data_IF_622336957937
#
_entry.id   IF_622336957937
#
_cell.length_a   1.000
_cell.length_b   1.000
_cell.length_c   1.000
_cell.angle_alpha   90.00
_cell.angle_beta   90.00
_cell.angle_gamma   90.00
#
_symmetry.space_group_name_H-M   'P 1'
#
loop_
_entity.id
_entity.type
_entity.pdbx_description
1 polymer ?
#
# COMPACT_ATOMS: atom_id res chain seq x y z
N UNK A 1 -15.21 -31.64 6.32
CA UNK A 1 -15.48 -30.63 6.63
C UNK A 1 -14.56 -30.09 7.02
N UNK A 2 -14.27 -29.73 6.45
CA UNK A 2 -14.06 -29.08 6.69
C UNK A 2 -13.73 -28.25 6.82
N UNK A 3 -13.49 -27.39 6.70
CA UNK A 3 -13.53 -26.55 6.67
C UNK A 3 -12.65 -25.57 6.66
N UNK A 4 -12.99 -25.37 6.96
CA UNK A 4 -12.22 -25.39 7.07
C UNK A 4 -10.75 -24.56 7.16
N UNK A 5 -11.22 -24.42 7.06
CA UNK A 5 -10.31 -23.87 7.27
C UNK A 5 -10.25 -22.84 6.86
N UNK A 6 -10.35 -22.57 7.09
CA UNK A 6 -10.57 -21.72 6.20
C UNK A 6 -10.31 -20.71 6.55
N UNK A 7 -9.94 -20.65 7.05
CA UNK A 7 -9.89 -20.14 7.39
C UNK A 7 -10.06 -19.24 7.09
N UNK A 8 -10.20 -19.37 7.77
CA UNK A 8 -10.50 -18.31 8.07
C UNK A 8 -9.46 -17.63 8.02
N UNK A 9 -8.88 -16.37 7.34
CA UNK A 9 -7.67 -15.69 7.92
C UNK A 9 -8.32 -14.68 8.61
N UNK A 10 -7.10 -14.71 9.74
CA UNK A 10 -7.34 -13.55 10.84
C UNK A 10 -7.04 -12.63 10.24
N UNK A 11 -8.06 -11.21 10.66
CA UNK A 11 -7.56 -10.36 10.21
C UNK A 11 -6.06 -9.67 10.31
N UNK A 12 -5.61 -8.69 9.14
CA UNK A 12 -4.70 -8.49 10.12
C UNK A 12 -4.39 -7.28 10.77
N UNK A 13 -3.29 -7.43 11.54
CA UNK A 13 -3.05 -6.66 12.70
C UNK A 13 -2.20 -5.10 11.83
N UNK A 14 -2.65 -3.65 12.63
CA UNK A 14 -1.99 -2.69 11.71
C UNK A 14 -1.87 -2.00 12.83
N UNK A 15 -0.14 -1.37 12.29
CA UNK A 15 0.08 -0.21 13.53
C UNK A 15 0.01 0.72 12.97
N UNK A 16 -0.40 2.11 13.24
CA UNK A 16 -0.66 3.67 12.89
C UNK A 16 0.45 4.04 13.18
N UNK A 17 1.13 4.42 11.82
CA UNK A 17 2.66 5.13 11.70
C UNK A 17 2.01 5.98 12.18
N UNK A 18 0.95 7.10 12.32
CA UNK A 18 0.79 8.64 12.48
C UNK A 18 1.62 9.26 11.39
N UNK A 19 2.08 8.44 10.65
CA UNK A 19 2.00 9.49 9.24
C UNK A 19 1.22 9.45 7.87
N UNK A 20 1.00 10.29 7.61
CA UNK A 20 0.11 10.24 6.05
C UNK A 20 0.89 10.48 5.09
N UNK A 21 0.25 10.54 4.02
CA UNK A 21 1.02 10.70 2.58
C UNK A 21 -0.12 11.40 1.53
N UNK A 22 0.19 11.89 0.54
CA UNK A 22 -1.00 12.48 -0.70
C UNK A 22 -0.94 12.51 -1.69
N UNK A 23 -1.63 12.04 -2.53
CA UNK A 23 -1.93 11.80 -3.96
C UNK A 23 -1.32 12.98 -4.59
N UNK A 24 -0.55 12.84 -5.56
CA UNK A 24 0.20 13.99 -6.34
C UNK A 24 -0.25 14.01 -7.84
N UNK A 25 -0.07 14.81 -8.43
CA UNK A 25 -0.45 15.46 -10.05
C UNK A 25 0.05 14.10 -10.68
N UNK A 26 0.67 13.86 -10.47
CA UNK A 26 1.27 12.12 -11.43
C UNK A 26 0.63 10.99 -11.17
N UNK A 27 -0.28 11.21 -10.61
CA UNK A 27 -0.90 10.13 -9.32
C UNK A 27 0.37 8.99 -8.34
N UNK A 28 0.79 9.84 -7.73
CA UNK A 28 2.02 8.93 -7.09
C UNK A 28 2.09 9.55 -5.18
N UNK A 29 2.54 9.01 -4.50
CA UNK A 29 2.64 9.14 -3.07
C UNK A 29 4.02 9.02 -2.91
N UNK A 30 4.34 9.75 -2.00
CA UNK A 30 5.61 9.71 -1.58
C UNK A 30 5.66 9.02 -0.48
N UNK A 31 6.01 7.98 0.16
CA UNK A 31 6.01 7.13 1.38
C UNK A 31 7.53 7.92 1.97
N UNK A 32 7.20 8.04 3.56
CA UNK A 32 8.46 8.92 4.39
C UNK A 32 9.55 8.10 4.51
N UNK A 33 10.41 8.07 4.78
CA UNK A 33 11.71 7.44 4.75
C UNK A 33 11.44 7.12 5.74
N UNK A 34 11.04 7.53 7.03
CA UNK A 34 11.37 6.67 8.49
C UNK A 34 10.59 4.89 7.94
N UNK A 35 9.00 4.91 7.23
CA UNK A 35 8.27 4.10 7.06
C UNK A 35 9.39 3.24 5.48
N UNK A 36 9.85 3.70 5.02
CA UNK A 36 10.68 2.56 4.04
C UNK A 36 12.26 1.88 4.68
N UNK A 37 12.46 2.76 5.63
CA UNK A 37 13.59 2.08 5.98
C UNK A 37 13.02 0.69 7.05
N UNK A 38 12.10 0.56 7.89
CA UNK A 38 11.58 0.14 8.33
C UNK A 38 10.86 -1.18 7.62
N UNK A 39 10.90 -0.83 6.40
CA UNK A 39 10.47 -2.21 5.51
C UNK A 39 10.50 -2.69 4.32
N UNK A 40 12.40 -1.48 4.33
CA UNK A 40 13.30 -2.17 3.92
C UNK A 40 13.26 -1.84 2.42
N UNK A 41 12.08 -1.04 2.06
CA UNK A 41 11.83 -0.59 0.39
C UNK A 41 12.79 0.61 0.38
N UNK A 42 13.87 0.57 -0.76
CA UNK A 42 14.80 1.50 -0.85
C UNK A 42 14.07 1.76 -2.78
N UNK A 43 14.73 2.94 -2.93
CA UNK A 43 15.04 3.97 -4.54
C UNK A 43 15.10 2.46 -5.01
N UNK A 44 14.48 2.33 -6.54
CA UNK A 44 14.61 0.78 -7.80
C UNK A 44 14.10 -0.20 -7.33
N UNK A 45 13.78 -0.07 -6.13
CA UNK A 45 13.19 -1.74 -5.93
C UNK A 45 11.85 -1.73 -6.82
N UNK A 46 11.07 -2.65 -6.59
CA UNK A 46 9.75 -3.04 -6.93
C UNK A 46 9.15 -3.42 -5.95
N UNK A 47 7.90 -3.20 -5.86
CA UNK A 47 6.67 -2.90 -4.73
C UNK A 47 5.43 -3.56 -5.64
N UNK A 48 4.68 -3.97 -4.73
CA UNK A 48 3.47 -4.34 -5.57
C UNK A 48 2.43 -3.69 -5.20
N UNK A 49 1.40 -2.97 -5.63
CA UNK A 49 0.13 -2.70 -5.18
C UNK A 49 -0.91 -2.78 -5.22
N UNK A 50 -2.39 -3.11 -4.57
CA UNK A 50 -3.21 -3.17 -5.02
C UNK A 50 -4.36 -2.95 -3.70
N UNK A 51 -5.51 -3.11 -3.99
CA UNK A 51 -6.46 -3.51 -3.21
C UNK A 51 -6.35 -4.34 -1.90
N UNK A 52 -6.60 -3.56 -0.37
CA UNK A 52 -6.90 -5.06 0.26
C UNK A 52 -8.19 -5.38 0.53
N UNK A 53 -8.18 -7.29 0.42
CA UNK A 53 -9.29 -7.66 0.08
C UNK A 53 -10.45 -7.10 0.95
N UNK A 54 -11.89 -7.03 0.75
CA UNK A 54 -12.58 -6.63 1.52
C UNK A 54 -12.82 -5.04 1.86
N UNK A 55 -12.06 -4.46 1.18
CA UNK A 55 -11.90 -2.70 1.66
C UNK A 55 -11.34 -2.29 0.38
N UNK A 56 -11.61 -0.50 0.81
CA UNK A 56 -10.80 0.40 -0.33
C UNK A 56 -9.48 0.71 -0.42
N UNK A 57 -8.90 0.07 0.55
CA UNK A 57 -7.72 0.42 1.14
C UNK A 57 -6.39 -0.12 0.15
N UNK A 58 -5.60 0.76 -0.10
CA UNK A 58 -4.63 0.10 -0.88
C UNK A 58 -3.49 -0.59 -0.35
N UNK A 59 -2.95 -1.69 -0.40
CA UNK A 59 -1.30 -2.12 -0.10
C UNK A 59 -0.47 -1.99 -0.85
N UNK A 60 1.20 -1.83 0.12
CA UNK A 60 1.80 -1.80 -0.68
C UNK A 60 2.69 -2.72 0.17
N UNK A 61 3.73 -3.98 -0.70
CA UNK A 61 4.93 -4.87 0.00
C UNK A 61 5.73 -5.09 -1.03
N UNK A 62 6.86 -5.54 -0.60
CA UNK A 62 7.87 -5.52 -1.58
C UNK A 62 7.30 -6.53 -2.98
N UNK A 63 8.36 -6.47 -3.90
CA UNK A 63 7.67 -7.64 -4.81
C UNK A 63 8.22 -8.88 -4.18
N UNK A 64 7.18 -10.01 -4.99
CA UNK A 64 7.62 -11.44 -4.79
C UNK A 64 7.33 -11.59 -5.99
N UNK A 65 8.00 -12.97 -6.40
CA UNK A 65 8.22 -14.11 -7.59
C UNK A 65 6.78 -14.26 -7.98
N UNK A 66 5.58 -14.69 -7.05
CA UNK A 66 4.44 -15.15 -7.32
C UNK A 66 3.52 -14.58 -7.48
N UNK A 67 3.78 -13.18 -7.16
CA UNK A 67 2.65 -11.72 -7.40
C UNK A 67 1.88 -11.83 -8.83
N UNK A 68 1.01 -11.47 -8.85
CA UNK A 68 -0.12 -10.96 -9.87
C UNK A 68 -0.32 -9.67 -9.88
N UNK A 69 -0.29 -8.94 -8.57
CA UNK A 69 -0.72 -7.59 -8.49
C UNK A 69 -0.12 -6.25 -9.47
N UNK A 70 -0.15 -5.52 -9.45
CA UNK A 70 0.61 -4.53 -9.97
C UNK A 70 1.81 -3.87 -9.25
N UNK A 71 3.10 -4.46 -10.71
CA UNK A 71 4.51 -4.07 -9.76
C UNK A 71 4.85 -2.47 -10.50
N UNK A 72 5.28 -2.00 -9.20
CA UNK A 72 6.04 -0.61 -9.60
C UNK A 72 7.24 -0.35 -9.07
N UNK A 73 7.88 0.54 -9.51
CA UNK A 73 9.26 0.64 -9.69
C UNK A 73 9.45 1.98 -8.35
N UNK A 74 10.36 1.85 -7.00
CA UNK A 74 10.28 3.15 -6.28
C UNK A 74 10.91 4.09 -6.64
N UNK A 75 10.76 4.91 -6.87
CA UNK A 75 11.42 6.35 -7.64
C UNK A 75 12.43 7.07 -6.53
N UNK A 76 13.69 7.03 -6.91
CA UNK A 76 14.86 7.68 -6.41
C UNK A 76 13.99 8.58 -4.84
N UNK A 77 12.98 8.97 -5.01
CA UNK A 77 12.09 10.09 -3.86
C UNK A 77 11.62 9.34 -2.86
N UNK A 78 11.76 8.00 -3.21
CA UNK A 78 10.61 7.13 -2.65
C UNK A 78 8.86 7.23 -2.68
N UNK A 79 9.28 7.76 -4.13
CA UNK A 79 7.43 7.90 -4.58
C UNK A 79 7.52 6.29 -5.38
N UNK A 80 5.79 6.32 -5.03
CA UNK A 80 5.24 5.30 -5.81
C UNK A 80 3.71 5.73 -6.89
N UNK A 81 4.17 5.05 -7.91
CA UNK A 81 2.76 5.65 -8.61
C UNK A 81 1.78 4.79 -8.67
N UNK A 82 0.36 5.00 -8.55
CA UNK A 82 -0.52 4.49 -7.93
C UNK A 82 -1.28 4.08 -9.28
N UNK A 83 -1.14 2.66 -10.19
CA UNK A 83 -1.88 2.07 -11.10
C UNK A 83 -3.20 2.86 -11.14
N UNK A 84 -3.42 3.32 -12.89
CA UNK A 84 -4.67 4.25 -13.12
C UNK A 84 -5.90 3.05 -12.50
N UNK A 85 -5.86 2.10 -12.77
CA UNK A 85 -7.11 1.25 -12.53
C UNK A 85 -7.71 1.36 -11.32
N UNK A 86 -6.74 1.43 -10.06
CA UNK A 86 -6.75 1.75 -8.89
C UNK A 86 -7.25 3.19 -8.18
N UNK A 87 -6.11 4.27 -9.14
CA UNK A 87 -7.37 5.36 -8.91
C UNK A 87 -8.69 5.03 -9.52
N UNK A 88 -9.04 4.86 -10.68
CA UNK A 88 -10.46 5.03 -10.91
C UNK A 88 -11.31 3.98 -10.27
N UNK A 89 -10.93 3.43 -9.43
CA UNK A 89 -11.96 2.18 -8.69
C UNK A 89 -12.15 2.85 -7.18
N UNK A 90 -11.17 3.29 -6.60
CA UNK A 90 -11.37 4.08 -5.27
C UNK A 90 -11.76 5.66 -5.67
N UNK A 91 -11.74 5.99 -7.16
CA UNK A 91 -11.89 7.32 -6.60
C UNK A 91 -11.25 8.78 -6.86
N UNK A 92 -9.99 8.01 -6.58
CA UNK A 92 -8.80 9.30 -6.06
C UNK A 92 -8.62 10.49 -6.88
N UNK A 93 -8.36 11.21 -6.02
CA UNK A 93 -7.98 12.35 -7.16
C UNK A 93 -6.99 13.32 -6.60
N UNK A 94 -5.97 14.03 -7.25
CA UNK A 94 -5.06 14.91 -6.63
C UNK A 94 -5.58 15.79 -5.38
N UNK A 95 -4.35 15.64 -4.64
CA UNK A 95 -4.71 16.24 -3.00
C UNK A 95 -5.54 14.98 -2.26
N UNK A 96 -5.41 13.96 -2.44
CA UNK A 96 -6.15 13.11 -1.26
C UNK A 96 -5.31 12.43 -0.63
N UNK A 97 -5.71 12.63 0.75
CA UNK A 97 -4.48 12.18 1.92
C UNK A 97 -4.83 10.85 2.17
N UNK A 98 -4.03 9.88 2.40
CA UNK A 98 -4.12 8.83 3.22
C UNK A 98 -3.14 8.73 4.95
N UNK A 99 -3.71 8.31 5.40
CA UNK A 99 -2.70 7.84 6.98
C UNK A 99 -2.70 6.13 6.57
N UNK A 100 -1.38 6.37 6.53
CA UNK A 100 -0.34 5.32 6.57
C UNK A 100 -0.12 4.34 7.95
N UNK A 101 -0.74 2.36 7.63
CA UNK A 101 -0.26 1.71 8.63
C UNK A 101 0.68 0.91 8.10
N UNK A 102 1.30 0.24 9.26
CA UNK A 102 2.13 -1.26 8.91
C UNK A 102 1.24 -2.21 9.13
N UNK A 103 2.21 -2.90 8.31
CA UNK A 103 0.88 -4.75 8.33
C UNK A 103 1.73 -5.20 9.43
N UNK A 104 1.83 -5.84 10.62
CA UNK A 104 2.68 -6.44 11.11
C UNK A 104 2.89 -7.73 10.82
N UNK A 105 4.21 -7.83 11.02
CA UNK A 105 4.62 -9.30 10.54
C UNK A 105 4.56 -9.59 9.31
N UNK A 106 4.61 -8.21 8.23
CA UNK A 106 4.94 -8.34 6.72
C UNK A 106 5.36 -7.15 6.85
N UNK A 107 5.94 -7.11 5.46
CA UNK A 107 7.00 -5.88 4.85
C UNK A 107 6.09 -5.29 3.87
N UNK A 108 5.08 -4.66 4.73
CA UNK A 108 3.84 -4.30 3.87
C UNK A 108 3.36 -2.63 4.84
N UNK A 109 2.35 -1.87 3.72
CA UNK A 109 2.01 -0.91 4.52
C UNK A 109 0.23 -1.05 3.43
N UNK A 110 -0.40 -0.32 4.75
CA UNK A 110 -1.89 0.09 3.73
C UNK A 110 -2.04 1.63 3.55
N UNK A 111 -2.59 2.04 2.42
CA UNK A 111 -3.27 3.22 2.92
C UNK A 111 -4.46 3.67 2.94
N UNK A 112 -5.08 3.79 3.86
CA UNK A 112 -6.53 4.78 4.30
C UNK A 112 -6.54 5.99 3.79
N UNK A 113 -7.56 6.08 2.88
CA UNK A 113 -8.14 6.97 2.48
C UNK A 113 -8.64 8.16 3.88
N UNK A 114 -8.33 9.25 4.07
CA UNK A 114 -8.87 10.38 5.20
C UNK A 114 -9.51 10.97 4.53
N UNK A 115 -11.72 10.19 5.12
CA UNK A 115 -12.57 10.98 4.36
C UNK A 115 -12.60 12.66 5.90
N UNK A 116 -12.74 13.29 5.31
CA UNK A 116 -13.80 14.75 5.93
C UNK A 116 -15.17 15.02 5.55
#
# INVERSE_FOLDING_TARGET
MIETSYKKEKAKELIDSKLTCSLKHRQDVTIPGSIRKKLFILPGEEVIIGLEEGSNDLFIRKYTNHSLENKMVVSDRGSIRIPTELTRALGLCKGDMFHIYLVKNENGLLLKKVNL
#
